data_IF_000023573946
#
_entry.id   IF_000023573946
#
_cell.length_a   1.000
_cell.length_b   1.000
_cell.length_c   1.000
_cell.angle_alpha   90.00
_cell.angle_beta   90.00
_cell.angle_gamma   90.00
#
_symmetry.space_group_name_H-M   'P 1'
#
loop_
_entity.id
_entity.type
_entity.pdbx_description
1 polymer ?
#
# COMPACT_ATOMS: atom_id res chain seq x y z
N UNK A 1 -0.25 -6.65 20.25
CA UNK A 1 -1.62 -7.95 19.92
C UNK A 1 -1.52 -6.85 18.87
N UNK A 2 -1.92 -7.24 17.51
CA UNK A 2 -2.40 -6.77 15.97
C UNK A 2 -3.72 -5.90 16.13
N UNK A 3 -3.86 -4.97 15.78
CA UNK A 3 -5.07 -4.51 15.66
C UNK A 3 -6.10 -4.83 14.78
N UNK A 4 -7.45 -5.48 15.37
CA UNK A 4 -8.43 -5.92 14.72
C UNK A 4 -8.96 -5.44 13.62
N UNK A 5 -8.93 -4.01 13.29
CA UNK A 5 -9.19 -3.28 12.15
C UNK A 5 -8.18 -3.73 11.02
N UNK A 6 -6.72 -4.20 10.93
CA UNK A 6 -6.16 -5.08 10.13
C UNK A 6 -6.64 -6.15 9.68
N UNK A 7 -7.10 -6.44 10.26
CA UNK A 7 -8.00 -8.27 10.07
C UNK A 7 -8.69 -8.12 8.62
N UNK A 8 -9.77 -7.18 8.83
CA UNK A 8 -10.94 -6.89 7.83
C UNK A 8 -10.21 -6.18 6.71
N UNK A 9 -9.33 -5.83 6.55
CA UNK A 9 -8.63 -5.16 5.22
C UNK A 9 -7.68 -6.57 4.96
N UNK A 10 -7.14 -7.55 5.39
CA UNK A 10 -6.35 -8.63 5.23
C UNK A 10 -7.41 -9.56 4.42
N UNK A 11 -7.24 -10.44 3.33
CA UNK A 11 -7.74 -11.06 2.63
C UNK A 11 -6.58 -12.34 2.33
N UNK A 12 -7.11 -13.70 2.05
CA UNK A 12 -6.98 -14.53 1.24
C UNK A 12 -6.74 -14.84 -0.26
N UNK A 13 -5.98 -14.66 -0.84
CA UNK A 13 -6.27 -15.39 -2.32
C UNK A 13 -6.84 -16.64 -2.42
N UNK A 14 -8.27 -16.70 -2.73
CA UNK A 14 -8.72 -18.07 -3.05
C UNK A 14 -8.65 -18.15 -4.94
N UNK A 15 -9.22 -19.19 -5.53
CA UNK A 15 -9.63 -19.24 -6.83
C UNK A 15 -10.06 -18.17 -7.28
N UNK A 16 -10.91 -17.75 -7.01
CA UNK A 16 -12.01 -16.71 -7.64
C UNK A 16 -11.38 -15.17 -7.43
N UNK A 17 -10.55 -14.75 -6.61
CA UNK A 17 -9.88 -13.43 -6.50
C UNK A 17 -8.79 -14.00 -7.17
N UNK A 18 -7.94 -15.04 -7.21
CA UNK A 18 -6.69 -15.47 -8.29
C UNK A 18 -7.51 -14.74 -9.80
N UNK A 19 -8.42 -15.30 -10.47
CA UNK A 19 -8.81 -15.78 -11.78
C UNK A 19 -9.26 -14.26 -11.66
N UNK A 20 -9.94 -12.98 -11.30
CA UNK A 20 -10.37 -12.00 -11.22
C UNK A 20 -9.09 -10.59 -11.20
N UNK A 21 -7.66 -11.26 -10.00
CA UNK A 21 -6.92 -10.42 -9.79
C UNK A 21 -5.88 -10.61 -11.13
N UNK A 22 -5.41 -11.29 -11.22
CA UNK A 22 -4.43 -11.95 -12.55
C UNK A 22 -4.23 -11.30 -13.32
N UNK A 23 -5.47 -10.89 -14.07
CA UNK A 23 -5.51 -10.32 -15.33
C UNK A 23 -4.41 -8.76 -14.91
N UNK A 24 -4.63 -8.18 -13.82
CA UNK A 24 -4.18 -6.57 -13.85
C UNK A 24 -2.71 -6.74 -12.87
N UNK A 25 -2.47 -8.04 -12.53
CA UNK A 25 -1.56 -8.15 -11.48
C UNK A 25 -1.37 -7.74 -10.22
N UNK A 26 -0.73 -7.73 -8.94
CA UNK A 26 -0.45 -6.54 -8.27
C UNK A 26 -0.09 -5.30 -8.79
N UNK A 27 -0.67 -4.63 -8.33
CA UNK A 27 0.05 -2.44 -8.80
C UNK A 27 1.52 -2.29 -7.93
N UNK A 28 1.18 -2.89 -7.34
CA UNK A 28 2.51 -2.24 -6.15
C UNK A 28 3.81 -3.15 -6.87
N UNK A 29 3.85 -4.14 -6.88
CA UNK A 29 4.63 -4.95 -7.38
C UNK A 29 4.96 -5.83 -8.57
N UNK A 30 4.24 -5.42 -9.68
CA UNK A 30 4.02 -5.82 -11.09
C UNK A 30 3.82 -7.47 -10.61
N UNK A 31 3.79 -7.80 -9.97
CA UNK A 31 4.09 -9.54 -9.90
C UNK A 31 2.29 -10.01 -9.83
N UNK A 32 2.22 -11.21 -10.42
CA UNK A 32 1.20 -12.13 -10.43
C UNK A 32 0.33 -11.91 -8.82
N UNK A 33 -0.78 -12.63 -8.47
CA UNK A 33 -1.15 -13.36 -7.14
C UNK A 33 -1.10 -14.97 -7.58
N UNK A 34 -1.00 -15.77 -6.27
CA UNK A 34 -0.60 -16.85 -5.93
C UNK A 34 -1.77 -17.82 -5.44
N UNK A 35 -2.60 -18.47 -5.67
CA UNK A 35 -3.41 -19.09 -4.38
C UNK A 35 -3.19 -19.71 -3.61
N UNK A 36 -3.72 -19.16 -1.75
CA UNK A 36 -3.35 -19.16 -0.72
C UNK A 36 -2.36 -17.72 -0.18
N UNK A 37 -2.20 -17.15 -0.84
CA UNK A 37 -1.06 -16.18 -0.51
C UNK A 37 -2.07 -15.34 0.58
N UNK A 38 -1.42 -14.10 1.13
CA UNK A 38 -2.02 -12.95 1.98
C UNK A 38 -1.98 -11.81 1.04
N UNK A 39 -2.92 -11.26 1.04
CA UNK A 39 -3.03 -9.66 0.06
C UNK A 39 -3.99 -8.98 1.11
N UNK A 40 -3.68 -7.47 0.79
CA UNK A 40 -4.02 -6.85 1.56
C UNK A 40 -4.89 -5.38 0.54
N UNK A 41 -6.31 -4.86 1.04
CA UNK A 41 -6.48 -3.92 0.52
C UNK A 41 -6.21 -2.53 0.89
N UNK A 42 -5.46 -1.82 -0.26
CA UNK A 42 -4.49 -0.66 0.13
C UNK A 42 -4.65 0.33 -0.77
N UNK A 43 -4.46 1.32 -0.22
CA UNK A 43 -4.70 2.92 -1.03
C UNK A 43 -3.08 2.65 -1.39
N UNK A 44 -2.72 3.73 -2.50
CA UNK A 44 -1.40 3.95 -3.66
C UNK A 44 -1.71 4.81 -4.32
N UNK A 45 -0.88 4.91 -5.42
CA UNK A 45 -0.71 6.06 -6.54
C UNK A 45 -1.59 6.24 -7.21
N UNK A 46 -2.32 5.14 -7.67
CA UNK A 46 -2.76 4.69 -8.96
C UNK A 46 -4.30 5.44 -8.94
N UNK A 47 -4.90 6.11 -9.51
CA UNK A 47 -6.59 6.48 -9.71
C UNK A 47 -7.53 6.07 -9.55
N UNK A 48 -8.34 6.25 -8.20
CA UNK A 48 -9.15 5.96 -8.24
C UNK A 48 -9.40 5.04 -6.39
N UNK A 49 -9.91 4.08 -6.66
CA UNK A 49 -10.27 3.28 -5.31
C UNK A 49 -9.21 2.34 -4.81
N UNK A 50 -9.47 1.61 -3.50
CA UNK A 50 -8.44 1.11 -3.18
C UNK A 50 -8.29 -0.28 -4.04
N UNK A 51 -7.03 -0.61 -3.78
CA UNK A 51 -6.80 -2.01 -5.12
C UNK A 51 -6.12 -3.02 -4.23
N UNK A 52 -6.58 -4.40 -4.30
CA UNK A 52 -5.50 -5.44 -3.88
C UNK A 52 -3.61 -5.66 -4.18
N UNK A 53 -3.35 -5.54 -2.79
CA UNK A 53 -1.93 -6.14 -3.28
C UNK A 53 -1.42 -6.94 -2.39
N UNK A 54 -0.18 -7.45 -2.37
CA UNK A 54 0.64 -8.18 -1.53
C UNK A 54 0.77 -7.66 -0.37
N UNK A 55 0.60 -8.49 0.79
CA UNK A 55 0.97 -7.65 2.32
C UNK A 55 2.31 -7.36 2.35
N UNK A 56 3.21 -7.75 1.74
CA UNK A 56 4.70 -7.25 1.89
C UNK A 56 5.01 -6.04 1.47
N UNK A 57 4.04 -5.19 0.41
CA UNK A 57 4.25 -4.06 -0.13
C UNK A 57 2.83 -3.08 0.22
N UNK A 58 2.79 -3.27 1.37
CA UNK A 58 1.69 -2.67 1.82
C UNK A 58 2.09 -2.12 3.34
N UNK A 59 1.66 -1.20 4.21
CA UNK A 59 2.13 -0.51 5.40
C UNK A 59 0.89 -0.51 6.33
N UNK A 60 0.73 -0.48 6.98
CA UNK A 60 -0.49 -0.50 8.02
C UNK A 60 -0.51 1.11 8.61
N UNK A 61 -1.92 1.80 7.94
CA UNK A 61 -1.23 3.40 8.87
C UNK A 61 -2.34 3.40 9.97
N UNK A 62 -2.20 3.56 11.04
CA UNK A 62 -2.87 3.50 11.91
C UNK A 62 -3.54 5.14 12.08
N UNK A 63 -3.48 5.79 11.58
CA UNK A 63 -4.24 7.22 11.73
C UNK A 63 -5.25 7.19 10.30
N UNK A 64 -5.25 6.43 9.44
CA UNK A 64 -6.52 6.27 8.67
C UNK A 64 -7.04 5.15 9.10
N UNK A 65 -6.78 4.53 9.49
CA UNK A 65 -7.11 2.53 10.18
C UNK A 65 -6.59 1.80 8.69
N UNK A 66 -6.13 1.94 7.54
CA UNK A 66 -6.42 2.18 6.41
C UNK A 66 -4.78 0.97 5.98
N UNK A 67 -4.42 0.25 4.84
CA UNK A 67 -3.08 -0.15 4.37
C UNK A 67 -3.06 0.74 3.24
N UNK A 68 -2.05 0.99 3.76
CA UNK A 68 -1.10 2.12 2.37
C UNK A 68 -0.24 1.37 1.32
N UNK A 69 -0.04 1.34 0.33
CA UNK A 69 1.08 1.07 -0.71
C UNK A 69 2.59 1.76 -0.14
N UNK A 70 3.35 1.02 -0.16
CA UNK A 70 4.65 1.16 0.43
C UNK A 70 5.29 2.17 0.10
N UNK A 71 5.66 2.76 -1.17
CA UNK A 71 6.14 3.66 -1.88
C UNK A 71 5.46 4.93 -1.66
N UNK A 72 4.31 5.06 -1.20
CA UNK A 72 3.09 6.12 -1.27
C UNK A 72 3.45 6.23 0.59
N UNK A 73 3.35 5.50 0.90
CA UNK A 73 3.35 5.53 2.83
C UNK A 73 4.64 6.61 2.47
N UNK A 74 5.86 5.91 1.85
CA UNK A 74 7.37 6.70 2.16
C UNK A 74 6.91 7.61 1.87
N UNK A 75 6.25 7.99 0.70
CA UNK A 75 6.15 9.66 0.18
C UNK A 75 5.30 10.54 0.92
N UNK A 76 4.39 9.97 1.41
CA UNK A 76 3.77 10.74 2.17
C UNK A 76 4.56 11.12 3.50
N UNK A 77 5.11 10.55 4.07
CA UNK A 77 5.89 10.47 5.49
C UNK A 77 7.64 11.55 5.05
N UNK A 78 8.03 11.18 3.90
CA UNK A 78 8.73 11.79 3.43
C UNK A 78 9.10 13.22 3.37
N UNK A 79 7.58 13.67 3.22
CA UNK A 79 6.95 15.28 3.31
C UNK A 79 7.06 15.33 4.63
N UNK A 80 8.39 15.22 5.61
CA UNK A 80 8.71 15.61 7.46
C UNK A 80 9.82 16.46 6.90
N UNK A 81 10.09 17.32 5.89
CA UNK A 81 11.24 18.04 6.34
C UNK A 81 10.57 19.80 6.04
N UNK A 82 9.95 20.69 6.55
CA UNK A 82 10.88 21.56 7.97
C UNK A 82 11.68 22.60 7.17
N UNK A 83 10.75 23.37 6.38
CA UNK A 83 11.32 24.82 6.39
C UNK A 83 12.15 25.10 4.59
N UNK A 84 11.30 25.43 3.62
CA UNK A 84 11.69 25.95 3.22
C UNK A 84 12.34 27.58 3.49
N UNK A 85 13.14 27.62 4.37
CA UNK A 85 14.02 28.70 5.03
C UNK A 85 15.49 28.40 4.44
N UNK A 86 16.34 29.61 4.16
CA UNK A 86 17.60 29.33 4.16
C UNK A 86 18.54 28.50 3.25
N UNK A 87 19.06 28.79 2.42
CA UNK A 87 20.34 28.36 1.41
C UNK A 87 20.59 29.96 0.70
N UNK A 88 20.70 31.15 1.31
CA UNK A 88 21.51 32.52 1.16
C UNK A 88 23.04 31.65 1.55
N UNK A 89 23.83 31.53 0.46
CA UNK A 89 25.31 31.86 0.32
C UNK A 89 26.29 31.43 -0.86
N UNK A 90 26.65 32.31 -1.44
CA UNK A 90 27.87 32.79 -2.19
C UNK A 90 27.91 32.69 -3.48
N UNK A 91 27.82 33.51 -4.47
CA UNK A 91 28.43 34.05 -5.18
C UNK A 91 28.75 35.27 -5.14
#
# INVERSE_FOLDING_TARGET
MKDPLRRKHTLLIDLEKLNTLNAEGCPACGQKFTLGETAVLACGFWEGAPRIIHENDAVWDPKTASFMERKCYESRNSVGCGNSRAFHSRR
#
